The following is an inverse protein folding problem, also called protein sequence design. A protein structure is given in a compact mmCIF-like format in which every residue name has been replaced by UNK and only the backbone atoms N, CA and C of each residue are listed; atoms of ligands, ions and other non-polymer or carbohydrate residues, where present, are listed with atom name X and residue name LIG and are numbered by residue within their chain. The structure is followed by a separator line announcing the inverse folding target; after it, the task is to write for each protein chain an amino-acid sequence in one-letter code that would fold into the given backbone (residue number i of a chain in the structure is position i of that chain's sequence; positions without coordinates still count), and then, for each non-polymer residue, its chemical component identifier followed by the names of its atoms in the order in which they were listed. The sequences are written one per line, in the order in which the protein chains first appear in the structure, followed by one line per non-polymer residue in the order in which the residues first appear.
data_IF_797062080956
#
_entry.id   IF_797062080956
#
_cell.length_a   1.000
_cell.length_b   1.000
_cell.length_c   1.000
_cell.angle_alpha   90.00
_cell.angle_beta   90.00
_cell.angle_gamma   90.00
#
_symmetry.space_group_name_H-M   'P 1'
#
loop_
_entity.id
_entity.type
_entity.pdbx_description
1 polymer ?
#
# COMPACT_ATOMS: atom_id res chain seq x y z
N UNK A 1 10.34 -17.69 21.79
CA UNK A 1 9.80 -17.27 21.70
C UNK A 1 8.37 -18.27 22.52
N UNK A 2 9.01 -19.45 23.10
CA UNK A 2 8.34 -20.30 24.08
C UNK A 2 6.88 -19.78 24.70
N UNK A 3 7.77 -19.20 25.26
CA UNK A 3 6.96 -18.65 25.88
C UNK A 3 5.57 -17.93 26.40
N UNK A 4 5.42 -17.25 25.16
CA UNK A 4 4.21 -16.28 24.59
C UNK A 4 3.41 -17.42 23.68
N UNK A 5 3.68 -18.28 23.47
CA UNK A 5 3.20 -19.97 22.95
C UNK A 5 2.56 -20.60 23.91
N UNK A 6 3.24 -20.74 25.22
CA UNK A 6 2.58 -21.49 26.50
C UNK A 6 1.82 -20.79 27.18
N UNK A 7 1.89 -19.78 27.33
CA UNK A 7 1.06 -19.14 28.29
C UNK A 7 -0.10 -19.09 28.23
N UNK A 8 -0.92 -19.35 29.29
CA UNK A 8 -2.53 -18.69 29.34
C UNK A 8 -2.46 -17.44 30.09
N UNK A 9 -1.88 -16.77 30.58
CA UNK A 9 -1.82 -15.56 31.43
C UNK A 9 -1.76 -14.63 30.66
N UNK A 10 -2.87 -13.80 30.62
CA UNK A 10 -2.55 -12.34 29.67
C UNK A 10 -1.67 -11.40 29.73
N UNK A 11 -1.19 -11.00 31.15
CA UNK A 11 0.10 -10.21 32.08
C UNK A 11 1.07 -10.66 31.06
N UNK A 12 1.49 -12.17 31.23
CA UNK A 12 2.58 -12.87 31.15
C UNK A 12 2.81 -12.40 29.62
N UNK A 13 1.58 -13.00 29.01
CA UNK A 13 1.38 -12.58 27.19
C UNK A 13 1.73 -11.08 27.25
N UNK A 14 1.97 -9.70 27.19
CA UNK A 14 2.20 -8.70 27.12
C UNK A 14 3.72 -8.30 27.47
N UNK A 15 3.50 -8.99 28.82
CA UNK A 15 5.14 -8.61 28.83
C UNK A 15 6.33 -9.47 27.73
N UNK A 16 5.23 -10.27 27.27
CA UNK A 16 6.53 -10.99 26.32
C UNK A 16 6.56 -10.15 24.66
N UNK A 17 5.18 -9.93 24.70
CA UNK A 17 4.90 -8.93 23.59
C UNK A 17 5.27 -7.63 23.67
N UNK A 18 5.84 -6.90 24.85
CA UNK A 18 6.37 -5.69 25.05
C UNK A 18 8.09 -6.17 24.61
N UNK A 19 8.80 -6.90 25.13
CA UNK A 19 10.11 -7.41 25.21
C UNK A 19 10.50 -7.46 23.37
N UNK A 20 9.20 -8.09 22.55
CA UNK A 20 9.30 -7.69 21.18
C UNK A 20 9.54 -6.76 20.53
N UNK A 21 8.82 -6.20 21.26
CA UNK A 21 8.67 -4.73 20.72
C UNK A 21 9.84 -3.54 20.61
N UNK A 22 10.52 -3.94 21.84
CA UNK A 22 11.74 -3.60 22.41
C UNK A 22 12.93 -4.40 21.25
N UNK A 23 12.75 -5.30 21.11
CA UNK A 23 13.82 -6.38 20.01
C UNK A 23 13.21 -5.80 18.91
N UNK A 24 12.56 -5.10 18.40
CA UNK A 24 12.11 -4.70 17.26
C UNK A 24 12.47 -2.78 17.21
N UNK A 25 12.07 -2.42 18.49
CA UNK A 25 12.90 -0.78 18.29
C UNK A 25 14.31 -0.82 18.44
N UNK A 26 15.03 -1.84 19.00
CA UNK A 26 16.63 -1.26 19.57
C UNK A 26 17.43 -3.01 19.37
N UNK A 27 16.81 -4.01 18.69
CA UNK A 27 17.49 -5.00 18.34
C UNK A 27 18.23 -4.92 17.44
N UNK A 28 19.33 -5.89 16.96
CA UNK A 28 19.92 -5.84 15.93
C UNK A 28 19.22 -6.51 14.55
N UNK A 29 20.11 -5.78 13.22
CA UNK A 29 19.10 -6.20 12.04
C UNK A 29 19.44 -7.62 11.78
N UNK A 30 20.06 -8.35 12.42
CA UNK A 30 19.42 -10.14 12.66
C UNK A 30 18.53 -10.26 13.20
N UNK A 31 18.40 -9.92 15.03
CA UNK A 31 17.49 -10.51 15.57
C UNK A 31 16.09 -9.75 14.67
N UNK A 32 16.09 -8.65 14.53
CA UNK A 32 14.98 -8.14 13.93
C UNK A 32 14.36 -9.03 12.32
N UNK A 33 15.39 -9.35 11.89
CA UNK A 33 14.95 -9.89 10.62
C UNK A 33 14.20 -11.22 11.15
N UNK A 34 14.78 -12.24 11.99
CA UNK A 34 14.47 -13.42 12.39
C UNK A 34 13.28 -13.14 12.78
N UNK A 35 12.91 -11.91 13.46
CA UNK A 35 11.45 -12.18 13.98
C UNK A 35 10.57 -11.54 13.06
N UNK A 36 11.07 -10.90 11.30
CA UNK A 36 10.74 -10.78 10.36
C UNK A 36 9.58 -12.02 9.71
N UNK A 37 10.51 -12.69 10.09
CA UNK A 37 10.40 -14.53 9.44
C UNK A 37 8.76 -14.86 9.37
N UNK A 38 7.87 -14.67 7.83
CA UNK A 38 6.47 -14.63 8.04
C UNK A 38 6.27 -15.95 7.23
N UNK A 39 4.96 -16.69 7.79
CA UNK A 39 4.72 -18.30 7.06
C UNK A 39 4.80 -17.99 5.76
N UNK A 40 4.98 -16.98 4.41
CA UNK A 40 4.83 -17.04 3.41
C UNK A 40 6.22 -17.51 3.23
N UNK A 41 7.14 -17.54 3.89
CA UNK A 41 8.20 -18.48 3.53
C UNK A 41 8.73 -19.67 4.42
N UNK A 42 7.50 -20.12 4.92
CA UNK A 42 7.37 -20.87 5.32
C UNK A 42 7.83 -21.50 6.79
N UNK A 43 7.92 -20.42 7.41
CA UNK A 43 8.06 -20.23 9.30
C UNK A 43 7.21 -20.00 10.03
N UNK A 44 7.34 -20.00 11.47
CA UNK A 44 6.12 -19.94 11.82
C UNK A 44 5.62 -18.57 12.83
N UNK A 45 4.63 -18.34 12.60
CA UNK A 45 4.36 -16.87 12.78
C UNK A 45 3.82 -16.81 14.05
N UNK A 46 4.84 -16.86 15.31
CA UNK A 46 5.10 -16.99 16.67
C UNK A 46 4.13 -15.68 17.10
N UNK A 47 3.74 -14.98 16.57
CA UNK A 47 2.67 -13.25 16.71
C UNK A 47 1.35 -14.17 16.37
N UNK A 48 0.87 -14.78 16.19
CA UNK A 48 -0.66 -15.23 15.42
C UNK A 48 -1.16 -15.73 16.89
N UNK A 49 -1.93 -15.15 18.14
CA UNK A 49 -2.64 -14.84 18.91
C UNK A 49 -3.76 -14.70 18.39
N UNK A 50 -4.50 -14.79 17.30
CA UNK A 50 -5.94 -14.32 17.45
C UNK A 50 -6.54 -14.98 18.58
N UNK A 51 -6.81 -16.49 18.61
CA UNK A 51 -7.26 -17.31 19.79
C UNK A 51 -6.97 -17.06 21.36
N UNK A 52 -5.95 -16.60 21.67
CA UNK A 52 -5.67 -15.99 23.04
C UNK A 52 -6.47 -15.29 23.90
N UNK A 53 -7.39 -16.48 24.35
CA UNK A 53 -8.04 -15.76 26.27
C UNK A 53 -7.37 -16.52 27.37
N UNK A 54 -7.63 -15.98 28.35
CA UNK A 54 -7.64 -15.56 29.86
C UNK A 54 -8.85 -15.38 30.43
N UNK A 55 -9.81 -16.71 30.91
CA UNK A 55 -10.82 -16.62 31.37
C UNK A 55 -10.36 -16.59 33.04
N UNK A 56 -9.77 -16.29 33.55
CA UNK A 56 -9.44 -15.96 35.23
C UNK A 56 -10.11 -15.27 35.84
N UNK A 57 -10.00 -13.97 35.17
CA UNK A 57 -10.45 -12.85 35.94
C UNK A 57 -11.49 -11.40 34.66
N UNK A 58 -12.25 -11.14 35.20
CA UNK A 58 -12.78 -10.32 33.94
C UNK A 58 -11.87 -8.88 33.29
N UNK A 59 -10.96 -8.84 34.44
CA UNK A 59 -9.36 -8.18 33.83
C UNK A 59 -8.73 -8.44 32.80
N UNK A 60 -8.64 -9.85 33.23
CA UNK A 60 -7.55 -10.43 32.58
C UNK A 60 -8.38 -11.36 31.06
N UNK A 61 -9.48 -10.81 31.02
CA UNK A 61 -10.28 -11.69 29.85
C UNK A 61 -10.07 -9.88 29.30
N UNK A 62 -10.58 -9.12 29.65
CA UNK A 62 -10.21 -7.62 28.68
C UNK A 62 -8.48 -8.01 28.18
N UNK A 63 -7.63 -7.85 28.99
CA UNK A 63 -6.35 -8.03 28.60
C UNK A 63 -6.17 -9.32 27.67
N UNK A 64 -6.87 -10.11 27.57
CA UNK A 64 -6.83 -10.47 26.32
C UNK A 64 -7.43 -10.15 24.70
N UNK A 65 -8.00 -9.00 24.93
CA UNK A 65 -8.63 -8.19 23.56
C UNK A 65 -7.42 -7.54 23.37
N UNK A 66 -6.37 -6.92 24.54
CA UNK A 66 -4.89 -6.52 24.54
C UNK A 66 -4.04 -7.20 23.64
N UNK A 67 -3.53 -7.97 24.37
CA UNK A 67 -3.03 -9.67 23.71
C UNK A 67 -3.38 -9.61 21.73
N UNK A 68 -4.35 -9.86 21.73
CA UNK A 68 -4.70 -10.44 20.20
C UNK A 68 -4.57 -8.99 19.62
N UNK A 69 -4.38 -7.71 20.07
CA UNK A 69 -5.08 -6.68 18.91
C UNK A 69 -3.30 -6.74 18.68
N UNK A 70 -2.56 -6.66 19.89
CA UNK A 70 -0.94 -5.81 20.05
C UNK A 70 -0.08 -7.17 19.69
N UNK A 71 -0.57 -8.42 19.37
CA UNK A 71 0.42 -9.22 18.39
C UNK A 71 -0.16 -8.96 16.99
N UNK A 72 -1.14 -8.75 16.62
CA UNK A 72 -1.27 -8.24 15.46
C UNK A 72 -0.88 -7.12 14.71
N UNK A 73 -0.92 -5.39 16.04
CA UNK A 73 -0.29 -4.62 15.57
C UNK A 73 1.00 -4.87 15.40
N UNK A 74 2.47 -6.06 16.15
CA UNK A 74 3.81 -6.35 15.98
C UNK A 74 3.55 -6.80 14.59
N UNK A 75 2.72 -7.87 14.29
CA UNK A 75 2.92 -8.53 12.72
C UNK A 75 3.00 -7.61 11.56
N UNK A 76 1.88 -6.75 11.52
CA UNK A 76 1.88 -5.67 11.06
C UNK A 76 2.72 -4.40 11.13
N UNK A 77 3.44 -3.87 12.09
CA UNK A 77 4.48 -2.93 12.47
C UNK A 77 5.94 -3.88 11.42
N UNK A 78 6.02 -5.21 11.41
CA UNK A 78 6.93 -6.08 10.95
C UNK A 78 6.91 -6.12 9.32
N UNK A 79 5.65 -6.20 9.06
CA UNK A 79 5.25 -6.19 8.02
C UNK A 79 5.66 -5.22 7.47
N UNK A 80 4.94 -3.47 7.63
CA UNK A 80 5.19 -2.54 6.82
C UNK A 80 6.59 -2.15 6.74
N UNK A 81 7.61 -2.24 8.01
CA UNK A 81 9.18 -2.56 8.44
C UNK A 81 9.55 -2.92 6.69
N UNK A 82 9.33 -4.05 6.47
CA UNK A 82 9.58 -4.76 5.55
C UNK A 82 9.51 -4.12 3.95
N UNK A 83 8.29 -3.50 3.75
CA UNK A 83 7.71 -3.11 2.69
C UNK A 83 8.59 -1.74 2.51
N UNK A 84 8.60 -0.96 3.63
CA UNK A 84 9.60 -0.11 3.97
C UNK A 84 11.16 -0.08 3.26
N UNK A 85 11.93 -1.24 3.62
CA UNK A 85 13.23 -1.36 3.73
C UNK A 85 13.96 -0.95 4.81
N UNK A 86 13.50 -0.43 5.92
CA UNK A 86 13.95 -0.10 7.33
C UNK A 86 12.88 -0.38 8.43
N UNK A 87 13.02 -0.47 9.71
CA UNK A 87 12.19 -0.28 10.72
C UNK A 87 11.69 0.86 11.24
N UNK A 88 10.91 1.44 10.88
CA UNK A 88 10.25 2.76 11.33
C UNK A 88 10.12 3.03 13.11
N UNK A 89 10.79 2.29 13.81
CA UNK A 89 10.82 2.01 15.07
C UNK A 89 12.24 2.72 15.63
N UNK A 90 13.34 2.11 14.97
CA UNK A 90 14.49 2.55 14.79
C UNK A 90 14.72 4.06 14.53
N UNK A 91 15.11 4.75 16.17
CA UNK A 91 15.07 6.29 15.98
C UNK A 91 15.82 6.96 14.55
N UNK A 92 15.18 7.49 14.05
CA UNK A 92 15.35 8.31 12.92
C UNK A 92 16.04 9.74 13.59
N UNK A 93 17.50 9.58 13.51
CA UNK A 93 17.82 11.03 13.63
C UNK A 93 17.22 12.27 13.06
N UNK A 94 17.18 13.55 13.51
CA UNK A 94 16.95 14.22 12.92
C UNK A 94 18.14 14.84 11.41
N UNK A 95 19.30 14.02 11.30
CA UNK A 95 20.06 14.22 10.30
C UNK A 95 19.47 13.57 9.22
N UNK A 96 18.38 12.27 9.34
CA UNK A 96 18.39 11.38 8.25
C UNK A 96 17.18 11.92 7.24
N UNK A 97 16.90 13.18 7.86
CA UNK A 97 15.33 13.61 6.96
C UNK A 97 15.30 13.71 5.65
N UNK A 98 16.40 14.50 4.86
CA UNK A 98 16.80 14.93 3.94
C UNK A 98 17.15 13.70 2.67
N UNK A 99 17.75 12.73 3.78
CA UNK A 99 18.51 11.64 2.88
C UNK A 99 17.33 10.55 2.72
N UNK A 100 16.09 10.42 3.53
CA UNK A 100 14.46 9.94 3.28
C UNK A 100 13.82 10.70 2.32
N UNK A 101 13.98 11.74 2.48
CA UNK A 101 13.28 12.48 1.21
C UNK A 101 13.93 11.71 -0.11
N UNK A 102 15.37 12.25 -0.64
CA UNK A 102 16.35 11.48 -1.73
C UNK A 102 15.51 10.56 -1.98
N UNK A 103 15.69 9.14 -0.84
CA UNK A 103 15.52 7.82 -1.13
C UNK A 103 13.74 7.89 -1.91
N UNK A 104 12.53 8.30 -1.19
CA UNK A 104 11.40 8.49 -1.44
C UNK A 104 11.02 9.31 -2.91
N UNK A 105 11.89 10.04 -3.21
CA UNK A 105 12.02 10.42 -4.44
C UNK A 105 12.76 9.59 -5.54
N UNK A 106 13.27 8.87 -5.28
CA UNK A 106 13.83 7.66 -5.77
C UNK A 106 13.01 6.51 -6.22
N UNK A 107 12.02 5.94 -6.00
CA UNK A 107 10.95 5.37 -5.44
C UNK A 107 10.21 5.58 -6.83
N UNK A 108 9.78 4.64 -7.75
CA UNK A 108 8.89 4.16 -8.80
C UNK A 108 7.12 4.57 -7.75
N UNK A 109 6.36 5.04 -8.90
CA UNK A 109 4.98 5.58 -8.46
C UNK A 109 4.61 4.18 -7.61
N UNK A 110 4.39 2.75 -8.11
CA UNK A 110 4.10 1.65 -7.80
C UNK A 110 4.46 1.34 -6.33
N UNK A 111 6.04 1.35 -6.14
CA UNK A 111 6.30 1.03 -4.51
C UNK A 111 6.40 2.16 -4.08
N UNK A 112 5.70 3.71 -4.27
CA UNK A 112 5.59 5.03 -3.01
C UNK A 112 4.12 4.85 -2.83
N UNK A 113 3.25 3.75 -3.80
CA UNK A 113 1.68 3.71 -3.84
C UNK A 113 1.54 2.16 -2.91
N UNK A 114 2.78 1.10 -2.52
CA UNK A 114 3.08 0.07 -1.40
C UNK A 114 3.11 0.43 -0.33
N UNK A 115 4.35 1.49 -0.07
CA UNK A 115 4.44 2.22 0.86
C UNK A 115 3.53 2.71 1.76
N UNK A 116 2.91 4.02 1.09
CA UNK A 116 1.93 4.35 1.72
C UNK A 116 0.46 3.81 2.15
N UNK A 117 0.55 2.60 1.43
CA UNK A 117 -0.87 2.02 1.40
C UNK A 117 -0.51 1.19 2.62
N UNK A 118 1.07 -0.10 3.10
CA UNK A 118 1.16 -0.13 4.04
C UNK A 118 1.70 0.77 5.12
N UNK A 119 1.51 2.02 5.03
CA UNK A 119 1.66 2.87 6.54
C UNK A 119 0.37 2.98 7.17
N UNK A 120 -0.49 3.37 5.93
CA UNK A 120 -2.30 3.31 6.10
C UNK A 120 -2.57 2.17 6.69
N UNK A 121 -2.52 1.16 6.50
CA UNK A 121 -2.66 -0.13 7.21
C UNK A 121 -2.43 -0.17 8.55
N UNK A 122 -1.07 -0.25 8.43
CA UNK A 122 -0.82 0.44 10.06
C UNK A 122 -1.18 1.24 10.94
N UNK A 123 -1.60 2.28 10.30
CA UNK A 123 -1.91 3.68 11.21
C UNK A 123 -3.13 2.87 11.52
N UNK A 124 -4.08 2.26 10.32
CA UNK A 124 -5.67 1.50 10.77
C UNK A 124 -5.69 0.81 12.41
N UNK A 125 -4.67 -0.27 12.12
CA UNK A 125 -4.55 -1.17 12.89
C UNK A 125 -4.25 -0.37 14.39
N UNK A 126 -3.42 0.71 14.78
CA UNK A 126 -3.29 1.49 15.59
C UNK A 126 -4.53 1.73 16.23
N UNK A 127 -5.51 2.74 15.01
CA UNK A 127 -6.77 3.34 15.29
C UNK A 127 -8.17 2.00 15.58
N UNK A 128 -7.63 0.68 16.08
CA UNK A 128 -8.29 -0.13 16.16
C UNK A 128 -8.18 -0.76 17.46
N UNK A 129 -7.73 0.14 18.32
CA UNK A 129 -7.35 -0.34 20.10
C UNK A 129 -8.47 -0.63 20.58
N UNK A 130 -8.62 -2.21 21.53
CA UNK A 130 -9.44 -2.21 22.02
C UNK A 130 -9.92 -0.58 22.87
N UNK A 131 -11.22 -0.81 23.71
CA UNK A 131 -11.41 0.25 24.45
C UNK A 131 -11.04 -0.35 25.66
N UNK A 132 -10.20 0.63 26.34
CA UNK A 132 -9.94 0.54 28.12
C UNK A 132 -11.03 1.02 29.19
N UNK A 133 -11.97 0.25 29.16
CA UNK A 133 -13.09 0.84 29.75
C UNK A 133 -13.13 0.43 31.05
N UNK A 134 -12.74 -0.81 31.60
CA UNK A 134 -12.15 -0.93 32.93
C UNK A 134 -10.58 -1.06 33.26
N UNK A 135 -9.95 -0.91 32.46
CA UNK A 135 -8.16 -1.09 32.42
C UNK A 135 -7.28 0.69 32.71
N UNK A 136 -8.31 1.49 33.16
CA UNK A 136 -7.57 2.70 33.34
C UNK A 136 -7.11 2.69 34.60
N UNK A 137 -5.45 2.84 34.39
CA UNK A 137 -4.48 2.87 35.22
C UNK A 137 -3.82 1.18 35.30
N UNK A 138 -4.17 0.31 34.14
CA UNK A 138 -3.09 -0.85 34.26
C UNK A 138 -1.73 -0.43 33.66
N UNK A 139 -0.74 -0.34 34.43
CA UNK A 139 0.71 -0.28 33.95
C UNK A 139 1.15 -1.21 32.58
N UNK A 140 0.81 -2.32 32.36
CA UNK A 140 0.98 -2.78 31.00
C UNK A 140 0.73 -2.21 29.71
N UNK A 141 -0.95 -2.07 29.92
CA UNK A 141 -1.93 -1.58 28.98
C UNK A 141 -0.69 0.03 29.01
N UNK A 142 -0.88 1.44 29.75
CA UNK A 142 0.04 2.69 29.08
C UNK A 142 1.13 1.95 28.96
N UNK A 143 2.11 1.36 28.97
CA UNK A 143 3.54 0.84 28.78
C UNK A 143 3.10 0.68 27.22
N UNK A 144 2.15 -0.46 26.53
CA UNK A 144 1.86 -0.96 25.08
C UNK A 144 1.24 0.47 24.74
N UNK A 145 0.57 1.46 25.09
CA UNK A 145 0.43 2.88 24.49
C UNK A 145 1.09 3.57 23.95
N UNK A 146 1.98 3.73 25.46
CA UNK A 146 3.28 4.42 24.97
C UNK A 146 4.46 4.16 23.94
N UNK A 147 4.66 2.72 23.84
CA UNK A 147 5.76 2.59 22.76
C UNK A 147 4.92 2.55 21.54
N UNK A 148 3.49 1.80 21.52
CA UNK A 148 2.65 2.33 20.02
C UNK A 148 2.10 4.58 19.72
N UNK A 149 2.04 4.90 20.77
CA UNK A 149 2.40 6.04 20.48
C UNK A 149 3.65 6.68 19.85
N UNK A 150 4.81 5.93 20.44
CA UNK A 150 5.70 6.59 19.84
C UNK A 150 6.37 6.29 18.00
N UNK A 151 5.42 4.87 17.98
CA UNK A 151 5.72 4.40 16.49
C UNK A 151 4.63 4.90 15.93
N UNK A 152 3.25 6.00 16.27
CA UNK A 152 2.65 6.22 15.30
C UNK A 152 2.96 7.79 14.78
N UNK A 153 3.69 8.63 16.27
CA UNK A 153 4.29 9.48 15.27
C UNK A 153 5.43 9.56 14.46
N UNK A 154 6.35 8.14 14.48
CA UNK A 154 7.36 7.91 13.55
C UNK A 154 6.79 7.81 11.81
N UNK A 155 5.37 6.83 11.99
CA UNK A 155 4.57 6.52 10.99
C UNK A 155 3.97 7.45 10.03
N UNK A 156 3.69 8.93 11.16
CA UNK A 156 2.71 9.86 10.77
C UNK A 156 4.16 10.65 9.70
N UNK A 157 4.99 10.62 10.24
CA UNK A 157 6.37 11.52 9.42
C UNK A 157 6.43 10.87 8.35
N UNK A 158 6.66 9.15 8.46
CA UNK A 158 7.04 8.57 7.24
C UNK A 158 5.75 9.24 6.10
N UNK A 159 4.37 8.83 6.14
CA UNK A 159 3.06 9.15 5.66
C UNK A 159 3.55 10.79 5.23
N UNK A 160 3.84 11.14 6.05
CA UNK A 160 3.96 13.49 5.28
C UNK A 160 5.15 13.04 4.50
N UNK A 161 5.85 12.13 4.45
CA UNK A 161 7.44 12.73 3.08
C UNK A 161 6.34 11.76 2.13
N UNK A 162 5.70 10.86 2.14
CA UNK A 162 5.08 10.40 0.87
C UNK A 162 3.68 11.03 0.36
N UNK A 163 3.50 11.38 1.31
CA UNK A 163 2.34 12.51 0.77
C UNK A 163 3.11 13.70 0.27
N UNK A 164 3.81 14.48 0.18
CA UNK A 164 4.66 15.14 -0.24
C UNK A 164 5.52 14.99 -1.43
N UNK A 165 5.37 13.92 -1.58
CA UNK A 165 6.42 13.62 -3.09
C UNK A 165 5.18 13.39 -3.90
N UNK A 166 4.08 12.25 -3.21
CA UNK A 166 2.61 12.83 -4.45
C UNK A 166 2.45 13.81 -4.61
N UNK A 167 2.44 14.98 -3.91
CA UNK A 167 1.94 15.96 -4.41
C UNK A 167 2.44 16.79 -5.58
N UNK A 168 4.10 16.43 -5.39
CA UNK A 168 4.87 16.89 -6.44
C UNK A 168 4.75 16.42 -7.82
N UNK A 169 4.39 14.73 -7.72
CA UNK A 169 3.87 14.20 -8.65
C UNK A 169 3.05 14.30 -9.55
N UNK A 170 2.23 14.95 -8.86
CA UNK A 170 0.35 14.50 -9.24
C UNK A 170 0.13 14.93 -10.13
N UNK A 171 0.48 15.91 -11.12
CA UNK A 171 0.17 16.13 -12.65
C UNK A 171 0.77 14.84 -13.53
N UNK A 172 1.49 13.79 -12.89
CA UNK A 172 2.47 12.86 -14.00
C UNK A 172 1.70 11.34 -13.52
N UNK A 173 0.95 11.75 -12.30
CA UNK A 173 -0.11 10.35 -11.76
C UNK A 173 -1.13 9.81 -12.33
N UNK A 174 -0.64 8.58 -12.92
CA UNK A 174 -1.84 8.24 -13.85
C UNK A 174 -3.11 8.02 -13.01
N UNK A 175 -4.43 7.25 -13.52
CA UNK A 175 -5.74 7.16 -13.12
C UNK A 175 -5.96 6.50 -12.33
N UNK A 176 -5.54 5.64 -12.29
CA UNK A 176 -5.68 4.09 -11.41
C UNK A 176 -4.74 4.34 -10.22
N UNK A 177 -3.42 4.45 -10.35
CA UNK A 177 -2.49 5.35 -9.18
C UNK A 177 -3.29 6.59 -8.04
N UNK A 178 -3.56 7.46 -9.02
CA UNK A 178 -4.01 8.34 -8.01
C UNK A 178 -5.60 8.15 -7.44
N UNK A 179 -6.73 6.90 -7.89
CA UNK A 179 -7.61 6.49 -7.31
C UNK A 179 -7.22 6.05 -5.91
N UNK A 180 -6.35 4.76 -6.14
CA UNK A 180 -5.41 4.16 -5.14
C UNK A 180 -5.11 4.83 -4.04
N UNK A 181 -4.23 6.07 -4.51
CA UNK A 181 -3.81 7.03 -3.24
C UNK A 181 -5.13 7.63 -2.71
N UNK A 182 -6.19 8.28 -3.06
CA UNK A 182 -7.28 8.49 -2.65
C UNK A 182 -8.13 7.94 -1.93
N UNK A 183 -8.20 6.35 -1.66
CA UNK A 183 -8.78 5.24 -1.16
C UNK A 183 -8.04 5.50 0.06
N UNK A 184 -6.25 5.04 -0.49
CA UNK A 184 -5.39 5.26 1.28
C UNK A 184 -5.27 6.28 2.18
N UNK A 185 -5.43 7.48 1.55
CA UNK A 185 -5.82 8.68 2.08
C UNK A 185 -7.32 8.81 2.75
N UNK A 186 -8.13 8.78 2.45
CA UNK A 186 -9.52 8.18 2.80
C UNK A 186 -9.48 7.68 4.46
N UNK A 187 -8.71 6.38 4.09
CA UNK A 187 -8.62 5.30 5.14
C UNK A 187 -8.31 5.98 6.69
N UNK A 188 -7.16 6.52 6.12
CA UNK A 188 -6.24 7.57 6.96
C UNK A 188 -6.86 8.36 7.27
N UNK A 189 -8.02 9.04 7.03
CA UNK A 189 -8.71 10.24 7.52
C UNK A 189 -9.78 9.85 8.46
N UNK A 190 -10.54 8.84 8.46
CA UNK A 190 -11.21 7.78 9.31
C UNK A 190 -10.84 7.33 10.24
N UNK A 191 -9.49 7.32 10.58
CA UNK A 191 -8.89 7.27 11.81
C UNK A 191 -8.30 8.32 12.61
N UNK A 192 -8.86 9.51 11.85
CA UNK A 192 -8.14 10.50 12.93
C UNK A 192 -8.65 10.98 14.33
N UNK A 193 -9.99 10.60 14.38
CA UNK A 193 -10.79 10.68 15.12
C UNK A 193 -10.65 10.18 16.48
N UNK A 194 -10.15 8.66 15.96
CA UNK A 194 -9.72 7.36 17.21
C UNK A 194 -8.13 7.99 17.25
N UNK A 195 -7.09 8.47 16.33
CA UNK A 195 -5.86 8.66 17.00
C UNK A 195 -5.62 9.92 17.82
N UNK A 196 -6.23 10.43 17.78
CA UNK A 196 -6.55 12.04 18.49
C UNK A 196 -6.25 11.72 20.18
N UNK A 197 -6.41 10.74 20.36
CA UNK A 197 -6.03 10.22 22.04
C UNK A 197 -4.91 9.75 22.50
N UNK A 198 -4.27 8.94 21.17
CA UNK A 198 -3.09 8.63 21.24
C UNK A 198 -1.74 9.38 21.55
N UNK A 199 -1.77 10.52 21.04
CA UNK A 199 -0.33 11.74 20.80
C UNK A 199 -0.54 12.54 21.41
N UNK A 200 -0.15 13.94 22.42
CA UNK A 200 -0.44 15.16 22.50
C UNK A 200 0.65 15.76 22.03
N UNK A 201 2.16 15.13 21.88
CA UNK A 201 3.17 15.76 22.48
C UNK A 201 3.30 16.55 20.74
N UNK A 202 2.53 15.43 19.76
CA UNK A 202 3.31 16.59 18.67
C UNK A 202 2.06 16.79 17.71
N UNK A 203 1.10 17.55 18.52
CA UNK A 203 -0.23 17.45 18.25
C UNK A 203 -0.66 18.79 16.83
N UNK A 204 0.78 19.47 17.09
CA UNK A 204 0.72 20.65 16.00
C UNK A 204 1.33 19.66 14.32
N UNK A 205 2.23 19.12 14.64
CA UNK A 205 2.70 18.42 13.52
C UNK A 205 2.13 17.14 12.79
N UNK A 206 1.10 16.74 13.51
CA UNK A 206 -0.15 15.65 13.89
C UNK A 206 -1.28 16.73 12.37
N UNK A 207 -1.50 18.01 13.20
CA UNK A 207 -2.77 18.58 12.36
C UNK A 207 -1.99 18.93 11.16
N UNK A 208 -0.98 19.25 10.80
CA UNK A 208 -0.43 20.10 9.78
C UNK A 208 -0.49 18.47 8.29
N UNK A 209 0.06 17.13 8.99
CA UNK A 209 0.11 15.90 8.19
C UNK A 209 -1.60 15.97 8.00
N UNK A 210 -2.22 15.92 8.53
CA UNK A 210 -3.63 16.25 8.36
C UNK A 210 -4.17 16.99 7.11
N UNK A 211 -3.44 18.05 7.23
CA UNK A 211 -3.98 19.36 6.37
C UNK A 211 -3.36 19.18 5.11
N UNK A 212 -2.02 18.31 5.16
CA UNK A 212 -1.22 17.83 3.37
C UNK A 212 -2.29 16.66 2.57
N UNK A 213 -2.65 15.95 3.93
CA UNK A 213 -3.38 14.69 3.33
C UNK A 213 -4.44 15.29 2.70
N UNK A 214 -5.52 16.17 3.38
CA UNK A 214 -6.37 16.30 2.70
C UNK A 214 -6.89 17.56 1.64
N UNK A 215 -5.46 18.36 1.40
CA UNK A 215 -5.08 19.19 0.34
C UNK A 215 -4.69 18.17 -0.99
N UNK A 216 -4.10 17.14 -0.84
CA UNK A 216 -3.74 16.19 -1.89
C UNK A 216 -4.70 15.52 -2.35
N UNK A 217 -5.60 14.97 -1.70
CA UNK A 217 -6.89 14.21 -1.89
C UNK A 217 -7.86 15.16 -2.46
N UNK A 218 -8.02 16.55 -2.22
CA UNK A 218 -9.01 18.05 -2.98
C UNK A 218 -8.20 18.20 -4.18
N UNK A 219 -6.69 18.71 -4.25
CA UNK A 219 -6.16 17.92 -5.67
C UNK A 219 -6.79 17.57 -6.86
N UNK A 220 -6.67 16.33 -6.77
CA UNK A 220 -7.18 15.22 -7.92
C UNK A 220 -8.08 14.87 -7.59
N UNK A 221 -9.02 15.34 -7.08
CA UNK A 221 -10.67 15.16 -7.21
C UNK A 221 -10.89 16.43 -8.08
N UNK A 222 -9.83 17.93 -7.85
CA UNK A 222 -9.98 18.61 -8.62
C UNK A 222 -9.54 19.06 -10.43
N UNK A 223 -8.70 18.28 -10.33
CA UNK A 223 -7.45 17.70 -11.20
C UNK A 223 -8.25 16.83 -12.45
N UNK A 224 -8.62 15.84 -11.77
CA UNK A 224 -9.79 14.82 -12.65
C UNK A 224 -11.21 15.40 -13.26
N UNK A 225 -11.70 16.36 -12.52
CA UNK A 225 -13.06 16.88 -12.68
C UNK A 225 -12.88 17.55 -14.20
N UNK A 226 -11.59 18.44 -14.01
CA UNK A 226 -11.67 19.19 -15.30
C UNK A 226 -11.38 18.08 -16.76
N UNK A 227 -10.72 16.98 -16.74
CA UNK A 227 -10.42 15.69 -17.43
C UNK A 227 -11.20 15.16 -18.05
N UNK A 228 -12.51 14.61 -17.08
CA UNK A 228 -13.58 14.45 -17.29
C UNK A 228 -14.68 15.17 -18.21
N UNK A 229 -14.61 16.99 -18.21
CA UNK A 229 -15.65 17.82 -18.31
C UNK A 229 -14.66 18.00 -19.85
N UNK A 230 -13.59 18.25 -19.99
CA UNK A 230 -12.87 18.36 -21.00
C UNK A 230 -12.87 17.36 -21.96
N UNK A 231 -13.14 16.40 -21.66
CA UNK A 231 -13.43 14.88 -22.38
C UNK A 231 -14.68 14.58 -22.59
N UNK A 232 -15.82 15.43 -22.27
CA UNK A 232 -17.04 15.50 -22.63
C UNK A 232 -17.24 16.02 -23.46
N UNK A 233 -17.00 17.46 -23.40
CA UNK A 233 -16.77 18.68 -24.25
C UNK A 233 -16.13 18.30 -26.08
N UNK A 234 -15.48 17.41 -25.92
CA UNK A 234 -14.46 17.06 -27.37
C UNK A 234 -15.70 15.80 -27.39
N UNK A 235 -16.00 15.40 -26.79
CA UNK A 235 -17.26 14.11 -27.40
C UNK A 235 -18.10 14.68 -28.14
N UNK A 236 -18.94 15.99 -27.22
CA UNK A 236 -20.19 16.44 -27.58
C UNK A 236 -19.74 17.30 -29.24
N UNK A 237 -18.22 18.22 -29.15
CA UNK A 237 -17.96 18.38 -30.27
C UNK A 237 -17.76 17.72 -31.68
N UNK A 238 -17.81 16.49 -31.64
CA UNK A 238 -17.72 15.36 -32.85
C UNK A 238 -19.52 14.85 -32.99
N UNK A 239 -20.78 14.82 -32.64
CA UNK A 239 -21.59 14.93 -33.55
C UNK A 239 -22.42 15.96 -34.07
N UNK A 240 -21.62 16.72 -35.25
CA UNK A 240 -22.75 17.54 -36.06
C UNK A 240 -21.94 17.51 -37.36
N UNK A 241 -20.99 16.81 -37.88
CA UNK A 241 -21.08 17.46 -39.74
C UNK A 241 -20.95 16.05 -40.67
N UNK A 242 -22.52 15.42 -40.75
CA UNK A 242 -22.43 14.84 -42.17
C UNK A 242 -21.69 15.43 -43.10
N UNK A 243 -20.73 15.05 -43.70
CA UNK A 243 -20.47 15.82 -45.20
C UNK A 243 -21.33 15.06 -46.13
N UNK A 244 -22.44 16.06 -46.54
CA UNK A 244 -22.93 16.08 -47.80
C UNK A 244 -21.62 16.41 -49.18
N UNK A 245 -21.42 14.57 -49.97
CA UNK A 245 -20.72 15.28 -50.96
C UNK A 245 -21.59 13.92 -52.13
N UNK A 246 -21.76 15.42 -53.10
CA UNK A 246 -22.31 15.63 -53.79
C UNK A 246 -21.44 15.46 -55.32
N UNK A 247 -21.27 13.62 -56.11
CA UNK A 247 -20.80 13.82 -56.53
C UNK A 247 -21.11 12.55 -57.95
N UNK A 248 -21.49 12.91 -58.20
CA UNK A 248 -22.23 12.58 -60.15
C UNK A 248 -22.21 10.71 -60.57
N UNK A 249 -23.37 10.58 -60.42
CA UNK A 249 -23.45 8.78 -60.78
C UNK A 249 -24.76 9.13 -61.74
N UNK A 250 -24.26 9.33 -63.01
CA UNK A 250 -25.46 9.10 -64.02
C UNK A 250 -23.81 8.36 -65.28
N UNK A 251 -24.35 7.16 -65.09
CA UNK A 251 -23.66 6.24 -66.80
C UNK A 251 -24.01 5.89 -67.29
N UNK A 252 -23.94 6.86 -68.51
CA UNK A 252 -24.23 6.68 -69.85
C UNK A 252 -23.94 5.11 -70.69
N UNK A 253 -24.69 4.39 -70.54
CA UNK A 253 -24.28 3.06 -71.45
C UNK A 253 -24.06 3.36 -72.96
N UNK A 254 -22.87 2.98 -73.39
CA UNK A 254 -21.89 2.41 -74.53
C UNK A 254 -21.61 0.95 -74.54
N UNK A 255 -22.44 0.42 -75.34
CA UNK A 255 -21.53 -1.02 -76.09
C UNK A 255 -20.57 -0.23 -77.06
N UNK A 256 -19.70 -0.91 -77.05
CA UNK A 256 -19.35 -1.63 -78.29
C UNK A 256 -17.70 -2.19 -78.74
N UNK A 257 -17.46 -3.44 -79.31
CA UNK A 257 -16.37 -3.94 -79.42
C UNK A 257 -14.90 -4.36 -78.28
N UNK A 258 -15.38 -5.44 -78.15
CA UNK A 258 -14.48 -6.49 -77.57
C UNK A 258 -12.49 -6.70 -78.01
N UNK A 259 -11.98 -6.67 -77.01
CA UNK A 259 -10.78 -7.61 -76.77
C UNK A 259 -10.10 -6.93 -75.67
N UNK A 260 -10.59 -8.19 -74.85
CA UNK A 260 -9.76 -8.49 -73.42
C UNK A 260 -8.91 -9.40 -73.98
N UNK A 261 -7.29 -8.77 -73.30
CA UNK A 261 -6.51 -9.55 -73.40
C UNK A 261 -6.04 -9.59 -71.83
N UNK A 262 -5.92 -10.21 -70.80
CA UNK A 262 -4.79 -10.20 -69.99
C UNK A 262 -5.27 -12.35 -69.09
N UNK A 263 -3.64 -12.75 -69.59
CA UNK A 263 -3.51 -14.16 -68.57
C UNK A 263 -3.72 -14.39 -67.09
N UNK A 264 -4.21 -15.45 -66.88
CA UNK A 264 -4.37 -15.75 -65.85
C UNK A 264 -3.35 -17.08 -64.73
N UNK A 265 -2.91 -16.86 -63.92
CA UNK A 265 -2.43 -17.99 -62.78
C UNK A 265 -1.57 -17.98 -62.96
N UNK A 266 -0.74 -18.81 -61.87
CA UNK A 266 0.48 -19.58 -61.27
C UNK A 266 0.86 -19.40 -59.74
N UNK A 267 -0.14 -20.21 -58.89
CA UNK A 267 0.90 -21.57 -57.75
C UNK A 267 1.72 -22.14 -57.82
N UNK A 268 2.79 -22.10 -57.18
CA UNK A 268 2.85 -23.48 -56.05
C UNK A 268 4.39 -23.61 -56.11
N UNK A 269 4.71 -24.11 -54.64
CA UNK A 269 5.47 -25.51 -54.18
C UNK A 269 7.07 -24.86 -54.12
N UNK A 270 7.73 -24.47 -52.48
CA UNK A 270 8.18 -25.39 -52.17
C UNK A 270 9.42 -26.24 -51.96
N UNK A 271 10.41 -26.25 -51.61
CA UNK A 271 11.79 -26.83 -51.27
C UNK A 271 12.25 -26.69 -49.74
N UNK A 272 12.64 -28.41 -49.07
CA UNK A 272 12.53 -28.63 -48.17
C UNK A 272 14.43 -27.87 -48.26
N UNK A 273 15.33 -27.96 -47.22
CA UNK A 273 16.45 -28.51 -46.32
C UNK A 273 17.29 -27.84 -45.43
N UNK A 274 17.23 -28.14 -44.14
CA UNK A 274 18.82 -28.51 -43.46
C UNK A 274 18.11 -29.01 -42.14
N UNK A 275 18.50 -29.89 -42.17
CA UNK A 275 18.71 -30.88 -40.53
C UNK A 275 20.24 -30.70 -40.02
N UNK A 276 20.47 -30.70 -38.40
CA UNK A 276 21.20 -31.43 -38.15
C UNK A 276 21.26 -31.65 -36.48
N UNK A 277 21.72 -32.34 -35.61
CA UNK A 277 20.52 -33.07 -34.80
C UNK A 277 20.78 -33.35 -33.14
N UNK A 278 20.30 -33.87 -32.50
CA UNK A 278 20.01 -33.75 -31.26
C UNK A 278 20.98 -35.37 -30.44
N UNK A 279 22.02 -35.05 -30.20
CA UNK A 279 22.65 -36.94 -29.14
C UNK A 279 22.21 -36.62 -27.88
N UNK A 280 21.95 -37.80 -27.38
CA UNK A 280 22.04 -38.21 -25.89
C UNK A 280 22.78 -39.79 -26.45
N UNK A 281 23.70 -39.69 -24.80
CA UNK A 281 24.19 -40.99 -24.12
C UNK A 281 24.74 -40.99 -23.33
N UNK A 282 25.09 -41.29 -22.16
CA UNK A 282 25.63 -42.27 -21.17
C UNK A 282 27.08 -41.88 -21.31
N UNK A 283 27.58 -41.60 -19.78
CA UNK A 283 28.12 -42.13 -19.07
C UNK A 283 27.59 -41.76 -17.44
#
# INVERSE_FOLDING_TARGET
MDRLQTTRDAAVAIKCLITVHHIIKRGSFILQDQLSVYPSTGGRNYLKLSNFRDDTTPLTWELSSWVRWYALYLENLLSTSRILGFFLCSTSSSVDKDTEEDKVSSLINTELLKEINSLGNLIEQIAKKPDSLNSNGNVLVDAVLGLVGEDYLSSINEVSIRVSEFKERLDCLGFVDSVELVCVLRSLEECKERLSTLSQRKKVMIESVWGSINEVKDQIGNSKAYKEDAGRLLMMGRRNKVSESARFGERVVMKHSGNSVKFSSGRFLSFNDFSFPAYASME
#
